data_IF_807590990765
#
_entry.id   IF_807590990765
#
_cell.length_a   1.000
_cell.length_b   1.000
_cell.length_c   1.000
_cell.angle_alpha   90.00
_cell.angle_beta   90.00
_cell.angle_gamma   90.00
#
_symmetry.space_group_name_H-M   'P 1'
#
loop_
_entity.id
_entity.type
_entity.pdbx_description
1 polymer ?
#
# COMPACT_ATOMS: atom_id res chain seq x y z
N UNK A 1 -60.69 -19.64 34.79
CA UNK A 1 -60.80 -18.03 34.11
C UNK A 1 -59.60 -17.39 35.12
N UNK A 2 -58.57 -16.85 33.46
CA UNK A 2 -58.45 -16.76 32.41
C UNK A 2 -56.83 -17.15 31.77
N UNK A 3 -56.73 -17.52 30.66
CA UNK A 3 -55.51 -17.69 30.25
C UNK A 3 -54.97 -16.73 29.18
N UNK A 4 -53.82 -16.51 29.08
CA UNK A 4 -53.29 -15.49 28.48
C UNK A 4 -52.74 -16.22 27.01
N UNK A 5 -52.50 -16.17 25.66
CA UNK A 5 -52.37 -16.06 25.05
C UNK A 5 -50.84 -16.17 25.00
N UNK A 6 -49.94 -17.03 24.24
CA UNK A 6 -48.23 -16.67 23.64
C UNK A 6 -48.09 -16.43 22.09
N UNK A 7 -47.99 -15.52 21.51
CA UNK A 7 -47.87 -15.74 20.13
C UNK A 7 -46.34 -15.97 20.01
N UNK A 8 -46.85 -16.90 18.77
CA UNK A 8 -45.52 -16.85 17.88
C UNK A 8 -45.46 -16.42 17.19
N UNK A 9 -44.02 -16.20 16.76
CA UNK A 9 -43.70 -15.54 15.52
C UNK A 9 -43.29 -16.57 14.43
N UNK A 10 -44.03 -16.37 13.44
CA UNK A 10 -43.99 -17.82 11.95
C UNK A 10 -42.66 -17.17 11.59
N UNK A 11 -41.60 -18.59 10.94
CA UNK A 11 -40.24 -18.09 10.08
C UNK A 11 -41.30 -18.05 9.04
N UNK A 12 -40.73 -17.17 7.97
CA UNK A 12 -40.84 -17.32 6.69
C UNK A 12 -39.47 -17.94 5.53
N UNK A 13 -38.98 -18.73 5.72
CA UNK A 13 -38.01 -19.31 5.09
C UNK A 13 -38.39 -19.28 3.01
N UNK A 14 -38.09 -18.22 2.36
CA UNK A 14 -38.61 -18.30 0.71
C UNK A 14 -37.20 -19.00 0.19
N UNK A 15 -37.05 -19.81 -0.39
CA UNK A 15 -35.93 -20.19 -1.02
C UNK A 15 -35.99 -19.83 -2.59
N UNK A 16 -34.93 -19.11 -3.23
CA UNK A 16 -34.71 -19.00 -4.50
C UNK A 16 -33.47 -19.39 -4.81
N UNK A 17 -33.19 -20.05 -5.48
CA UNK A 17 -32.22 -20.92 -6.55
C UNK A 17 -32.39 -20.23 -7.56
N UNK A 18 -30.94 -19.74 -8.59
CA UNK A 18 -30.81 -19.57 -9.67
C UNK A 18 -29.62 -20.33 -10.22
N UNK A 19 -30.28 -22.04 -10.48
CA UNK A 19 -29.75 -22.60 -11.35
C UNK A 19 -28.56 -22.41 -12.22
N UNK A 20 -27.17 -22.14 -12.33
CA UNK A 20 -25.94 -21.78 -13.72
C UNK A 20 -25.96 -23.43 -13.94
N UNK A 21 -26.52 -24.03 -15.05
CA UNK A 21 -25.97 -24.74 -15.72
C UNK A 21 -24.51 -24.98 -16.77
N UNK A 22 -23.85 -25.66 -15.80
CA UNK A 22 -22.49 -25.65 -17.14
C UNK A 22 -23.04 -26.63 -18.07
N UNK A 23 -22.20 -26.37 -19.53
CA UNK A 23 -22.25 -26.79 -20.42
C UNK A 23 -20.69 -26.91 -20.86
N UNK A 24 -20.61 -28.37 -21.10
CA UNK A 24 -18.76 -28.62 -21.35
C UNK A 24 -18.59 -28.74 -23.35
N UNK A 25 -18.03 -28.09 -23.70
CA UNK A 25 -17.29 -28.84 -24.80
C UNK A 25 -17.35 -29.13 -26.63
N UNK A 26 -16.24 -28.97 -27.51
CA UNK A 26 -15.83 -29.57 -28.52
C UNK A 26 -16.14 -29.29 -30.20
N UNK A 27 -15.29 -28.43 -30.64
CA UNK A 27 -14.96 -28.91 -32.05
C UNK A 27 -14.98 -27.98 -32.76
N UNK A 28 -14.43 -26.89 -33.90
CA UNK A 28 -13.88 -27.72 -35.36
C UNK A 28 -13.26 -26.78 -36.08
N UNK A 29 -12.72 -26.85 -36.81
CA UNK A 29 -11.05 -26.82 -37.25
C UNK A 29 -11.09 -25.40 -38.48
N UNK A 30 -10.08 -25.11 -38.94
CA UNK A 30 -9.61 -24.55 -40.14
C UNK A 30 -10.14 -23.11 -40.81
N UNK A 31 -9.49 -21.99 -40.50
CA UNK A 31 -9.07 -21.50 -42.02
C UNK A 31 -8.29 -20.04 -41.63
N UNK A 32 -6.72 -20.58 -42.70
CA UNK A 32 -5.83 -20.12 -42.75
C UNK A 32 -6.01 -18.18 -43.31
N UNK A 33 -5.51 -17.21 -42.96
CA UNK A 33 -5.44 -16.04 -43.46
C UNK A 33 -3.92 -15.52 -43.29
N UNK A 34 -3.25 -15.65 -43.38
CA UNK A 34 -2.32 -15.10 -44.49
C UNK A 34 -1.94 -13.59 -43.73
N UNK A 35 -0.38 -13.16 -42.78
CA UNK A 35 0.16 -11.86 -42.74
C UNK A 35 0.63 -10.87 -43.94
N UNK A 36 -0.25 -10.63 -44.68
CA UNK A 36 0.81 -9.62 -45.41
C UNK A 36 1.12 -8.17 -44.36
N UNK A 37 2.62 -8.20 -44.16
CA UNK A 37 3.67 -7.19 -44.77
C UNK A 37 3.87 -6.23 -45.65
N UNK A 38 3.65 -4.35 -45.68
CA UNK A 38 3.52 -3.96 -47.33
C UNK A 38 5.00 -3.71 -47.25
N UNK A 39 5.76 -4.77 -48.50
CA UNK A 39 7.05 -4.52 -48.61
C UNK A 39 7.04 -2.56 -49.22
N UNK A 40 7.78 -1.76 -48.94
CA UNK A 40 7.77 -0.45 -49.81
C UNK A 40 9.46 -0.74 -50.39
N UNK A 41 8.87 -0.89 -51.69
CA UNK A 41 10.12 -0.84 -52.64
C UNK A 41 9.85 0.80 -53.40
N UNK A 42 11.17 1.25 -52.60
CA UNK A 42 11.74 2.65 -54.20
C UNK A 42 12.60 2.18 -55.04
N UNK A 43 12.01 2.53 -55.70
CA UNK A 43 12.88 2.47 -57.07
C UNK A 43 14.04 3.60 -57.48
N UNK A 44 15.25 3.24 -57.88
CA UNK A 44 16.49 4.08 -58.15
C UNK A 44 16.49 4.11 -59.64
N UNK A 45 16.13 5.42 -59.97
CA UNK A 45 16.61 5.62 -61.19
C UNK A 45 17.99 6.62 -61.06
N UNK A 46 18.99 6.30 -61.61
CA UNK A 46 20.25 6.85 -61.84
C UNK A 46 20.28 8.14 -62.78
N UNK A 47 21.52 8.97 -62.15
CA UNK A 47 22.59 9.47 -63.13
C UNK A 47 23.86 10.13 -62.44
N UNK A 48 25.16 10.41 -62.60
CA UNK A 48 26.39 10.38 -62.67
C UNK A 48 26.78 11.87 -61.74
N UNK A 49 28.16 11.99 -61.09
CA UNK A 49 29.30 12.21 -60.84
C UNK A 49 29.33 13.65 -59.96
N UNK A 50 30.34 13.25 -59.26
CA UNK A 50 29.93 14.11 -57.63
C UNK A 50 31.20 13.47 -56.78
N UNK A 51 32.33 13.33 -57.35
CA UNK A 51 33.37 12.81 -56.34
C UNK A 51 33.83 13.86 -55.31
N UNK A 52 33.84 13.94 -54.26
CA UNK A 52 34.16 14.66 -53.06
C UNK A 52 33.99 13.60 -51.72
N UNK A 53 35.12 13.47 -51.03
CA UNK A 53 35.43 12.61 -49.88
C UNK A 53 34.41 13.21 -48.83
N UNK A 54 33.89 12.72 -47.93
CA UNK A 54 34.19 12.10 -46.27
C UNK A 54 33.76 10.93 -46.18
N UNK A 55 35.22 10.23 -45.45
CA UNK A 55 34.53 8.86 -44.59
C UNK A 55 33.64 9.05 -43.46
N UNK A 56 32.47 9.43 -43.60
CA UNK A 56 31.47 9.97 -42.25
C UNK A 56 30.99 8.20 -41.70
N UNK A 57 32.42 7.55 -40.62
CA UNK A 57 31.76 6.44 -39.64
C UNK A 57 30.29 6.85 -39.36
N UNK A 58 29.73 5.86 -39.57
CA UNK A 58 28.08 5.43 -39.06
C UNK A 58 28.10 5.49 -37.53
N UNK A 59 27.86 6.87 -37.07
CA UNK A 59 28.09 7.04 -35.95
C UNK A 59 27.11 5.97 -35.40
N UNK A 60 27.17 4.93 -34.65
CA UNK A 60 25.89 3.93 -34.39
C UNK A 60 25.31 4.85 -33.36
N UNK A 61 23.91 4.09 -34.01
CA UNK A 61 23.00 4.80 -33.25
C UNK A 61 22.73 4.29 -31.88
N UNK A 62 22.83 4.96 -30.96
CA UNK A 62 22.70 4.99 -29.33
C UNK A 62 21.37 4.98 -29.30
N UNK A 63 20.85 3.46 -29.10
CA UNK A 63 19.98 3.29 -28.91
C UNK A 63 19.98 3.85 -27.48
N UNK A 64 19.37 4.65 -26.47
CA UNK A 64 18.80 4.85 -25.33
C UNK A 64 17.76 3.95 -25.09
N UNK A 65 17.02 3.05 -24.34
CA UNK A 65 16.39 2.09 -23.79
C UNK A 65 15.26 3.54 -23.44
N UNK A 66 14.59 4.30 -24.10
CA UNK A 66 13.52 4.92 -24.09
C UNK A 66 12.23 4.17 -23.52
N UNK A 67 12.16 3.64 -22.72
CA UNK A 67 11.08 2.98 -21.83
C UNK A 67 11.07 2.95 -20.24
N UNK A 68 12.26 3.16 -19.81
CA UNK A 68 12.32 3.55 -18.38
C UNK A 68 11.57 4.44 -17.93
N UNK A 69 9.85 4.29 -17.46
CA UNK A 69 9.20 4.76 -16.44
C UNK A 69 10.20 4.86 -15.46
N UNK A 70 9.60 6.97 -15.00
CA UNK A 70 10.45 6.90 -13.32
C UNK A 70 10.56 5.88 -12.88
N UNK A 71 11.76 5.65 -11.93
CA UNK A 71 10.96 4.84 -10.47
C UNK A 71 10.08 5.51 -9.55
N UNK A 72 9.26 4.51 -9.16
CA UNK A 72 7.93 4.58 -8.60
C UNK A 72 8.39 5.11 -7.53
N UNK A 73 7.50 6.16 -6.70
CA UNK A 73 8.59 6.28 -5.33
C UNK A 73 8.18 5.24 -4.23
N UNK A 74 8.74 5.01 -3.20
CA UNK A 74 8.79 3.09 -2.59
C UNK A 74 7.12 3.41 -2.24
N UNK A 75 6.67 4.61 -1.91
CA UNK A 75 5.14 4.65 -1.29
C UNK A 75 4.27 4.08 -2.59
N UNK A 76 4.72 4.23 -4.37
CA UNK A 76 3.44 4.06 -5.19
C UNK A 76 3.69 2.61 -5.05
N UNK A 77 4.37 1.79 -4.79
CA UNK A 77 4.96 0.58 -4.96
C UNK A 77 3.52 -0.55 -4.65
N UNK A 78 3.26 -1.30 -5.50
CA UNK A 78 1.57 -1.85 -4.98
C UNK A 78 2.20 -3.22 -3.84
N UNK A 79 0.98 -2.92 -3.12
CA UNK A 79 0.76 -3.51 -1.78
C UNK A 79 1.85 -4.89 -1.70
N UNK A 80 1.32 -5.94 -2.61
CA UNK A 80 2.45 -7.06 -2.74
C UNK A 80 3.14 -6.77 -2.86
N UNK A 81 3.89 -6.15 -3.61
CA UNK A 81 5.56 -6.07 -3.52
C UNK A 81 6.41 -5.76 -1.89
N UNK A 82 5.26 -4.47 -1.27
CA UNK A 82 5.77 -3.99 -0.31
C UNK A 82 5.54 -5.48 1.05
N UNK A 83 4.54 -6.34 0.71
CA UNK A 83 4.57 -7.37 1.68
C UNK A 83 5.40 -8.57 1.68
N UNK A 84 5.06 -8.85 0.15
CA UNK A 84 6.52 -9.76 0.15
C UNK A 84 7.79 -9.35 0.87
N UNK A 85 8.50 -8.03 0.31
CA UNK A 85 9.54 -7.61 0.87
C UNK A 85 9.43 -7.59 2.32
N UNK A 86 8.44 -7.01 2.85
CA UNK A 86 7.80 -7.33 4.77
C UNK A 86 8.16 -9.00 5.45
N UNK A 87 7.77 -10.35 4.16
CA UNK A 87 7.71 -11.13 4.33
C UNK A 87 9.41 -11.36 4.75
N UNK A 88 9.69 -11.05 3.29
CA UNK A 88 11.47 -11.90 3.14
C UNK A 88 12.04 -11.20 4.28
N UNK A 89 12.27 -9.74 4.86
CA UNK A 89 13.14 -9.33 6.09
C UNK A 89 12.18 -9.50 7.01
N UNK A 90 10.94 -10.83 7.30
CA UNK A 90 10.73 -11.61 8.28
C UNK A 90 10.16 -10.36 9.51
N UNK A 91 9.74 -9.28 9.30
CA UNK A 91 8.83 -8.36 9.79
C UNK A 91 7.39 -8.72 10.24
N UNK A 92 7.52 -9.00 11.58
CA UNK A 92 6.78 -10.17 12.82
C UNK A 92 5.21 -9.19 12.84
N UNK A 93 4.65 -9.74 13.12
CA UNK A 93 3.26 -9.24 13.71
C UNK A 93 2.64 -9.45 14.91
N UNK A 94 2.55 -8.71 15.78
CA UNK A 94 2.06 -8.97 17.26
C UNK A 94 0.80 -8.76 17.32
N UNK A 95 0.38 -9.38 18.23
CA UNK A 95 -0.97 -8.93 19.04
C UNK A 95 -0.90 -8.24 20.03
N UNK A 96 -2.06 -7.21 20.25
CA UNK A 96 -2.16 -6.31 21.30
C UNK A 96 -1.61 -6.44 22.64
N UNK A 97 -2.14 -7.81 23.48
CA UNK A 97 -1.65 -8.25 24.49
C UNK A 97 -0.24 -8.48 24.37
N UNK A 98 0.28 -9.43 23.21
CA UNK A 98 1.58 -9.20 22.96
C UNK A 98 2.77 -8.19 23.04
N UNK A 99 2.41 -7.26 22.48
CA UNK A 99 3.37 -5.72 22.24
C UNK A 99 3.24 -5.24 23.82
N UNK A 100 2.11 -4.72 24.84
CA UNK A 100 2.44 -4.82 25.85
C UNK A 100 3.13 -5.69 26.57
N UNK A 101 2.98 -6.33 26.30
CA UNK A 101 4.31 -7.66 27.34
C UNK A 101 5.63 -7.51 26.97
N UNK A 102 5.94 -7.30 25.71
CA UNK A 102 7.44 -6.82 24.79
C UNK A 102 7.48 -5.34 25.14
N UNK A 103 6.90 -4.30 25.05
CA UNK A 103 7.11 -3.12 25.96
C UNK A 103 7.85 -2.99 27.19
N UNK A 104 7.17 -4.22 28.26
CA UNK A 104 7.36 -4.17 29.83
C UNK A 104 8.86 -5.26 30.05
N UNK A 105 8.70 -6.06 29.26
CA UNK A 105 9.89 -7.14 29.39
C UNK A 105 11.14 -7.16 28.90
N UNK A 106 11.22 -6.50 27.37
CA UNK A 106 11.83 -5.99 26.21
C UNK A 106 12.39 -5.07 25.32
N UNK A 107 11.58 -3.98 26.46
CA UNK A 107 12.09 -2.70 26.09
C UNK A 107 11.75 -2.39 24.67
N UNK A 108 10.68 -2.41 24.34
CA UNK A 108 10.15 -2.33 22.87
C UNK A 108 9.77 -0.88 23.02
N UNK A 109 9.73 -0.22 21.75
CA UNK A 109 9.92 0.96 21.72
C UNK A 109 8.05 1.32 21.02
N UNK A 110 7.02 1.55 21.05
CA UNK A 110 5.72 1.91 20.27
C UNK A 110 5.96 2.88 19.33
N UNK A 111 6.03 2.53 18.01
CA UNK A 111 6.14 4.15 17.36
C UNK A 111 4.71 4.56 16.95
N UNK A 112 3.66 5.37 17.26
CA UNK A 112 2.33 5.81 16.50
C UNK A 112 2.81 6.85 15.33
N UNK A 113 2.45 6.14 14.07
CA UNK A 113 2.35 6.90 12.99
C UNK A 113 0.94 7.62 12.54
N UNK A 114 0.20 7.91 13.36
CA UNK A 114 -1.04 8.65 13.42
C UNK A 114 -0.81 10.20 13.45
N UNK A 115 -1.40 10.70 12.73
CA UNK A 115 -1.49 12.37 12.90
C UNK A 115 -1.26 12.88 14.36
N UNK A 116 -0.39 13.63 14.82
CA UNK A 116 -0.51 14.52 16.37
C UNK A 116 -1.62 14.76 16.79
N UNK A 117 -2.82 15.20 16.39
CA UNK A 117 -3.99 15.16 17.17
C UNK A 117 -4.72 13.69 17.34
N UNK A 118 -4.29 13.18 16.81
CA UNK A 118 -4.74 11.72 16.92
C UNK A 118 -4.27 10.92 18.43
N UNK A 119 -2.76 11.42 18.66
CA UNK A 119 -2.22 10.83 19.27
C UNK A 119 -2.32 11.95 20.37
N UNK A 120 -2.29 13.19 20.70
CA UNK A 120 -2.70 13.33 21.88
C UNK A 120 -3.94 13.26 22.34
N UNK A 121 -4.97 12.80 21.57
CA UNK A 121 -6.39 12.32 22.32
C UNK A 121 -6.06 11.19 22.96
N UNK A 122 -5.56 9.73 22.35
CA UNK A 122 -5.29 8.81 23.50
C UNK A 122 -4.44 8.16 22.83
N UNK A 123 -3.13 7.54 23.46
CA UNK A 123 -2.06 6.56 23.13
C UNK A 123 -1.28 5.70 23.67
N UNK A 124 -1.03 4.68 23.76
CA UNK A 124 0.11 3.72 24.60
C UNK A 124 0.96 4.38 25.26
N UNK A 125 0.76 4.22 26.78
CA UNK A 125 2.32 4.76 27.59
C UNK A 125 3.72 4.43 26.69
N UNK A 126 4.21 6.07 26.98
CA UNK A 126 5.76 5.38 26.53
C UNK A 126 5.28 5.81 25.14
N UNK A 127 4.85 5.42 23.94
CA UNK A 127 4.66 5.58 22.72
C UNK A 127 5.30 7.28 21.97
N UNK A 128 6.17 6.91 20.84
CA UNK A 128 6.42 7.84 20.48
C UNK A 128 5.84 8.22 19.39
N UNK A 129 5.23 9.35 19.03
CA UNK A 129 4.48 9.77 17.59
C UNK A 129 5.71 10.24 16.64
N UNK A 130 5.18 9.85 15.55
CA UNK A 130 6.06 10.36 14.11
C UNK A 130 5.27 9.80 12.93
N UNK A 131 4.59 10.96 12.20
CA UNK A 131 3.34 11.63 11.52
C UNK A 131 4.16 10.76 10.22
N UNK A 132 3.36 10.00 9.58
CA UNK A 132 4.12 9.30 7.98
C UNK A 132 2.83 10.02 7.09
N UNK A 133 1.69 10.28 7.40
CA UNK A 133 1.00 11.42 6.59
C UNK A 133 0.99 12.58 7.02
N UNK A 134 1.21 13.97 6.57
CA UNK A 134 0.84 15.16 6.93
C UNK A 134 -0.61 15.44 6.37
N UNK A 135 -1.25 16.68 6.49
CA UNK A 135 -2.30 17.45 5.94
C UNK A 135 -1.57 17.99 5.08
N UNK A 136 -1.81 18.26 3.56
CA UNK A 136 -1.63 19.01 2.54
C UNK A 136 -1.00 20.24 3.07
N UNK A 137 -0.13 20.72 3.87
CA UNK A 137 0.47 22.23 4.11
C UNK A 137 0.28 23.47 2.64
N UNK A 138 0.47 22.62 1.46
CA UNK A 138 1.10 23.80 0.70
C UNK A 138 -0.22 24.16 -0.45
N UNK A 139 -0.31 25.63 -0.85
CA UNK A 139 -1.31 26.27 -1.17
C UNK A 139 -0.74 26.34 -2.81
N UNK A 140 0.38 25.07 -3.43
CA UNK A 140 1.18 25.49 -4.83
C UNK A 140 -0.41 24.97 -5.62
N UNK A 141 -0.36 25.86 -6.90
CA UNK A 141 -1.41 25.66 -7.29
C UNK A 141 -1.91 24.06 -7.95
N UNK A 142 -0.72 23.59 -8.15
CA UNK A 142 -0.82 21.92 -8.29
C UNK A 142 -1.68 21.20 -7.14
N UNK A 143 -1.56 21.14 -5.64
CA UNK A 143 -1.98 20.72 -4.50
C UNK A 143 -3.83 21.35 -4.79
N UNK A 144 -3.82 22.60 -4.92
CA UNK A 144 -5.55 23.15 -4.59
C UNK A 144 -5.99 22.40 -6.07
N UNK A 145 -5.16 22.18 -7.09
CA UNK A 145 -5.84 21.27 -8.34
C UNK A 145 -6.55 19.84 -7.85
N UNK A 146 -5.75 19.09 -7.06
CA UNK A 146 -5.54 18.02 -6.70
C UNK A 146 -6.51 17.45 -5.60
N UNK A 147 -6.42 18.59 -4.62
CA UNK A 147 -7.45 19.18 -3.45
C UNK A 147 -8.86 19.40 -4.10
N UNK A 148 -9.20 20.08 -5.33
CA UNK A 148 -10.31 20.25 -5.97
C UNK A 148 -10.74 19.13 -6.13
N UNK A 149 -10.31 18.18 -6.73
CA UNK A 149 -10.32 17.34 -7.65
C UNK A 149 -10.84 15.91 -6.39
N UNK A 150 -9.92 15.73 -5.80
CA UNK A 150 -10.31 15.06 -4.23
C UNK A 150 -12.02 15.54 -4.03
N UNK A 151 -11.70 16.68 -3.61
CA UNK A 151 -13.10 17.42 -2.99
C UNK A 151 -14.61 16.65 -3.98
N UNK A 152 -14.20 17.06 -5.33
CA UNK A 152 -15.22 16.69 -5.99
C UNK A 152 -15.66 15.27 -6.05
N UNK A 153 -14.86 14.26 -5.81
CA UNK A 153 -15.05 13.18 -5.36
C UNK A 153 -15.42 12.55 -3.70
N UNK A 154 -15.59 13.65 -3.01
CA UNK A 154 -15.58 13.63 -1.94
C UNK A 154 -14.75 13.30 -0.45
N UNK A 155 -13.75 13.53 -1.09
CA UNK A 155 -12.65 13.31 -0.01
C UNK A 155 -11.86 14.47 0.16
N UNK A 156 -12.23 14.96 1.69
CA UNK A 156 -12.10 16.32 1.75
C UNK A 156 -10.78 16.48 2.30
N UNK A 157 -10.07 15.62 3.02
CA UNK A 157 -8.95 15.34 4.04
C UNK A 157 -7.64 14.52 3.65
N UNK A 158 -7.56 15.36 2.34
CA UNK A 158 -6.26 15.27 1.49
C UNK A 158 -4.54 15.27 2.43
N UNK A 159 -4.44 13.86 2.21
CA UNK A 159 -2.94 13.53 2.85
C UNK A 159 -1.95 13.71 2.26
N UNK A 160 -0.76 14.03 2.77
CA UNK A 160 0.54 14.08 1.87
C UNK A 160 1.35 13.21 2.51
N UNK A 161 2.73 12.15 2.37
CA UNK A 161 3.49 11.70 2.65
C UNK A 161 4.11 12.54 3.44
N UNK A 162 4.70 12.46 4.61
CA UNK A 162 6.01 13.34 4.95
C UNK A 162 7.56 12.67 4.50
N UNK A 163 8.09 13.66 3.94
CA UNK A 163 8.90 13.32 3.62
C UNK A 163 10.15 13.79 4.62
N UNK A 164 9.96 13.80 5.88
CA UNK A 164 10.54 14.12 7.05
C UNK A 164 10.42 12.88 7.72
N UNK A 165 10.08 11.90 7.81
CA UNK A 165 9.46 10.42 8.10
C UNK A 165 10.87 10.01 8.80
N UNK A 166 11.27 9.78 7.94
CA UNK A 166 12.76 9.03 7.89
C UNK A 166 14.01 9.54 9.06
N UNK A 167 13.83 11.18 8.98
CA UNK A 167 14.58 11.05 9.68
C UNK A 167 14.11 12.03 11.07
N UNK A 168 13.04 12.22 11.18
CA UNK A 168 12.14 12.42 12.50
C UNK A 168 12.06 10.63 13.29
N UNK A 169 11.92 9.95 12.23
CA UNK A 169 12.78 8.39 13.19
C UNK A 169 13.95 8.37 13.56
N UNK A 170 14.51 8.73 12.99
CA UNK A 170 16.36 8.72 13.73
C UNK A 170 16.96 9.74 14.21
N UNK A 171 15.97 10.88 14.58
CA UNK A 171 16.08 11.33 15.75
C UNK A 171 15.87 10.99 17.05
N UNK A 172 14.99 10.42 17.23
CA UNK A 172 14.30 9.59 18.60
C UNK A 172 14.48 8.47 18.94
N UNK A 173 15.13 7.31 17.94
CA UNK A 173 14.91 6.08 17.74
C UNK A 173 16.31 5.91 17.21
N UNK A 174 16.84 4.51 17.47
CA UNK A 174 18.00 4.13 17.47
C UNK A 174 17.78 3.29 15.97
N UNK A 175 18.55 2.75 15.10
CA UNK A 175 18.36 2.00 14.16
C UNK A 175 18.25 0.22 14.32
N UNK A 176 19.00 0.05 15.41
CA UNK A 176 18.98 -1.12 16.33
C UNK A 176 17.96 -1.11 17.34
N UNK A 177 17.21 -0.37 17.88
CA UNK A 177 16.04 -0.40 19.12
C UNK A 177 15.46 -1.20 18.03
N UNK A 178 14.25 -1.81 19.07
CA UNK A 178 13.18 -2.62 18.74
C UNK A 178 11.86 -1.71 19.08
N UNK A 179 11.11 -2.43 17.41
CA UNK A 179 10.10 -1.02 17.44
C UNK A 179 8.67 -1.74 16.97
N UNK A 180 7.65 -1.45 17.80
CA UNK A 180 6.22 -1.84 17.17
C UNK A 180 5.78 -0.62 16.61
N UNK A 181 5.78 -0.99 15.06
CA UNK A 181 4.43 0.32 14.67
C UNK A 181 3.30 0.07 14.41
N UNK A 182 2.46 1.10 15.20
CA UNK A 182 1.27 1.22 15.38
C UNK A 182 0.55 2.44 14.33
N UNK A 183 -0.66 1.78 14.06
CA UNK A 183 -1.33 2.80 13.72
C UNK A 183 -3.16 2.44 14.16
N UNK A 184 -3.98 3.22 13.94
CA UNK A 184 -5.43 2.92 14.04
C UNK A 184 -6.16 1.25 13.53
N UNK A 185 -6.44 1.37 12.81
CA UNK A 185 -6.93 0.24 12.08
C UNK A 185 -5.42 -1.07 12.09
N UNK A 186 -4.32 -1.14 12.19
CA UNK A 186 -3.22 -1.88 11.79
C UNK A 186 -2.99 -2.48 10.76
N UNK A 187 -4.26 -3.04 10.34
CA UNK A 187 -4.32 -4.43 8.84
C UNK A 187 -3.80 -5.60 9.79
N UNK A 188 -3.44 -5.97 8.61
CA UNK A 188 -3.21 -7.99 8.38
C UNK A 188 -1.86 -7.67 7.51
N UNK A 189 -0.91 -8.81 7.46
CA UNK A 189 0.17 -9.51 6.64
C UNK A 189 -0.38 -10.99 6.18
N UNK A 190 -1.06 -11.27 7.54
CA UNK A 190 -2.08 -12.69 6.97
C UNK A 190 -3.23 -12.82 6.22
N UNK A 191 -2.76 -14.00 4.98
CA UNK A 191 -3.85 -13.52 3.59
C UNK A 191 -5.36 -14.53 4.48
N UNK A 192 -5.83 -13.92 3.78
CA UNK A 192 -7.44 -14.68 4.40
C UNK A 192 -8.71 -14.67 2.89
N UNK A 193 -9.60 -15.81 3.26
CA UNK A 193 -10.46 -15.71 1.97
C UNK A 193 -10.98 -14.75 1.48
N UNK A 194 -10.98 -13.17 1.89
CA UNK A 194 -11.61 -12.14 1.39
C UNK A 194 -10.34 -11.34 0.87
N UNK A 195 -9.73 -11.76 1.49
CA UNK A 195 -8.01 -10.44 1.23
C UNK A 195 -6.82 -11.77 1.40
N UNK A 196 -6.84 -11.71 -0.45
CA UNK A 196 -5.61 -13.00 -0.23
C UNK A 196 -4.38 -12.63 -0.29
N UNK A 197 -4.06 -10.84 -0.28
CA UNK A 197 -3.01 -10.38 0.07
C UNK A 197 -2.79 -9.72 1.60
N UNK A 198 -4.36 -9.94 2.12
CA UNK A 198 -3.62 -9.12 3.48
C UNK A 198 -4.51 -7.69 3.60
N UNK A 199 -4.28 -7.01 4.49
CA UNK A 199 -4.67 -5.26 3.87
C UNK A 199 -3.78 -4.92 4.78
N UNK A 200 -3.33 -3.56 3.94
CA UNK A 200 -2.15 -2.45 3.84
C UNK A 200 -3.12 -1.51 5.08
N UNK A 201 -2.16 -0.93 5.74
CA UNK A 201 -2.14 0.36 6.81
C UNK A 201 -1.20 1.19 7.10
N UNK A 202 -1.07 2.10 7.43
CA UNK A 202 -0.01 3.18 7.59
C UNK A 202 0.62 2.58 8.07
N UNK A 203 0.87 1.64 9.19
CA UNK A 203 1.80 1.08 10.04
C UNK A 203 2.32 0.19 9.29
N UNK A 204 1.90 -0.59 7.89
CA UNK A 204 2.42 -1.49 7.50
C UNK A 204 3.50 -1.07 6.18
N UNK A 205 2.78 0.35 5.75
CA UNK A 205 3.63 1.22 4.86
C UNK A 205 4.97 1.97 5.84
N UNK A 206 4.65 2.65 6.83
CA UNK A 206 5.56 2.73 7.48
C UNK A 206 6.53 1.65 8.59
N UNK A 207 6.38 0.73 8.78
CA UNK A 207 7.55 -0.61 8.63
C UNK A 207 8.24 -0.98 7.80
N UNK A 208 7.24 -0.53 6.32
CA UNK A 208 8.37 -0.66 4.91
C UNK A 208 8.93 0.31 4.78
N UNK A 209 8.95 1.53 4.98
CA UNK A 209 9.86 2.67 5.24
C UNK A 209 10.98 2.97 5.82
N UNK A 210 10.61 2.00 7.47
CA UNK A 210 11.76 1.97 8.06
C UNK A 210 12.97 0.47 7.51
N UNK A 211 11.96 -0.44 7.45
CA UNK A 211 12.74 -1.10 6.73
C UNK A 211 14.13 -1.12 6.06
N UNK A 212 13.50 -0.55 4.61
CA UNK A 212 14.13 -0.15 3.23
C UNK A 212 15.38 0.72 4.16
N UNK A 213 15.16 1.37 5.28
CA UNK A 213 16.25 2.48 5.61
C UNK A 213 16.87 1.90 6.67
N UNK A 214 17.14 0.48 6.80
CA UNK A 214 18.05 -0.49 7.27
C UNK A 214 17.68 -0.62 8.97
N UNK A 215 16.56 -0.37 9.23
CA UNK A 215 16.05 -0.74 10.74
C UNK A 215 15.98 -2.30 10.81
N UNK A 216 16.46 -2.90 11.43
CA UNK A 216 16.41 -4.21 11.75
C UNK A 216 15.07 -4.69 12.40
N UNK A 217 14.88 -4.69 13.68
CA UNK A 217 14.10 -5.37 14.51
C UNK A 217 12.85 -4.62 14.59
N UNK A 218 11.95 -4.15 13.34
CA UNK A 218 10.75 -3.92 13.22
C UNK A 218 9.61 -4.82 13.36
N UNK A 219 8.67 -4.59 14.18
CA UNK A 219 7.33 -5.17 14.24
C UNK A 219 6.36 -4.31 13.95
N UNK A 220 5.12 -5.12 13.91
CA UNK A 220 3.75 -4.38 13.29
C UNK A 220 2.69 -4.90 14.39
N UNK A 221 1.84 -4.48 14.76
CA UNK A 221 0.77 -3.98 15.99
C UNK A 221 -0.19 -4.67 14.99
N UNK A 222 -0.55 -5.77 15.36
CA UNK A 222 -2.07 -6.52 14.30
C UNK A 222 -3.29 -6.10 14.92
N UNK A 223 -4.16 -5.94 14.50
CA UNK A 223 -5.48 -4.94 15.00
C UNK A 223 -5.12 -3.30 15.22
N UNK A 224 -3.80 -2.85 15.13
CA UNK A 224 -3.62 -1.56 15.61
C UNK A 224 -4.46 -1.33 16.88
N UNK A 225 -4.45 0.54 17.01
CA UNK A 225 -4.58 0.69 18.46
C UNK A 225 -6.25 0.95 18.76
N UNK A 226 -7.23 0.86 17.58
CA UNK A 226 -8.23 0.18 17.72
C UNK A 226 -8.60 -0.77 18.88
N UNK A 227 -7.95 -2.16 18.22
CA UNK A 227 -7.98 -3.23 19.17
C UNK A 227 -7.32 -3.00 20.74
N UNK A 228 -6.03 -2.48 21.04
CA UNK A 228 -5.61 -1.40 21.58
C UNK A 228 -6.59 -1.02 22.81
N UNK A 229 -7.10 -0.33 22.41
CA UNK A 229 -8.04 0.78 23.01
C UNK A 229 -9.37 -0.16 23.44
N UNK A 230 -9.48 -0.78 22.40
CA UNK A 230 -10.92 -1.62 22.74
C UNK A 230 -10.76 -3.10 23.82
N UNK A 231 -9.48 -3.45 24.12
CA UNK A 231 -9.41 -4.23 24.86
C UNK A 231 -8.99 -3.83 26.31
N UNK A 232 -8.76 -2.64 26.75
CA UNK A 232 -8.65 -1.65 28.00
C UNK A 232 -7.31 -1.68 28.26
N UNK A 233 -6.64 -1.64 27.42
CA UNK A 233 -4.88 -1.42 27.76
C UNK A 233 -4.74 -0.47 28.25
N UNK A 234 -3.46 -0.11 28.99
CA UNK A 234 -2.92 1.21 29.09
C UNK A 234 -2.92 2.38 28.19
N UNK A 235 -3.29 3.46 28.54
CA UNK A 235 -3.44 4.47 27.71
C UNK A 235 -3.15 5.94 28.46
N UNK A 236 -2.49 6.68 27.51
CA UNK A 236 -2.19 8.08 28.38
C UNK A 236 -2.62 8.84 27.06
N UNK A 237 -2.62 10.47 27.38
CA UNK A 237 -3.23 11.68 26.56
C UNK A 237 -2.26 12.68 27.18
N UNK A 238 -2.39 13.53 25.70
CA UNK A 238 -1.04 14.75 26.11
C UNK A 238 -2.11 15.66 25.48
N UNK A 239 -1.75 17.06 26.66
CA UNK A 239 -2.93 18.18 26.37
C UNK A 239 -1.77 19.37 25.17
#
# INVERSE_FOLDING_TARGET
>A
MAALPSISSHSSSSSLYPNYQSSPLIFSSKTTQELSLPTFTIRSSGSLRGRLTSCTVPRGLKVFNAATKPAKSPAEEDWKTKRAFLQQKKVRSVDVKEALRLQKENNFVILDVRPEAEFKEAHPPGAINVQIYRLIKEWTAWDIARRAAFAFFGIFAGTEENPEFVQAVESKIDRNAKIIVACTAGGTMKPSQNLPEGQQSRSLIAAYLLVLNGYKNVFHLEGGLYTWFKEGLPTEWEE
#
